data_IF_014486479829
#
_entry.id   IF_014486479829
#
_cell.length_a   1.000
_cell.length_b   1.000
_cell.length_c   1.000
_cell.angle_alpha   90.00
_cell.angle_beta   90.00
_cell.angle_gamma   90.00
#
_symmetry.space_group_name_H-M   'P 1'
#
loop_
_entity.id
_entity.type
_entity.pdbx_description
1 polymer ?
#
# COMPACT_ATOMS: atom_id res chain seq x y z
N UNK A 1 3.01 31.20 -0.43
CA UNK A 1 3.30 29.87 0.26
C UNK A 1 3.16 29.19 -0.55
N UNK A 2 4.41 28.72 -1.19
CA UNK A 2 4.64 27.49 -1.89
C UNK A 2 3.53 25.95 -1.46
N UNK A 3 2.66 25.85 -2.74
CA UNK A 3 1.27 24.80 -2.15
C UNK A 3 2.13 23.57 -2.82
N UNK A 4 2.92 22.67 -1.44
CA UNK A 4 3.08 21.58 -1.58
C UNK A 4 1.61 20.31 -1.52
N UNK A 5 2.09 19.68 -2.42
CA UNK A 5 0.79 18.44 -3.15
C UNK A 5 1.42 17.63 -3.01
N UNK A 6 1.01 16.23 -2.22
CA UNK A 6 1.11 15.03 -1.70
C UNK A 6 0.32 14.13 -2.47
N UNK A 7 0.65 12.84 -2.88
CA UNK A 7 0.14 11.81 -3.57
C UNK A 7 0.08 10.79 -1.99
N UNK A 8 -0.92 10.65 -2.11
CA UNK A 8 -1.50 9.32 -0.47
C UNK A 8 -1.97 8.11 -1.39
N UNK A 9 -0.95 7.36 -1.18
CA UNK A 9 -1.74 5.96 -1.93
C UNK A 9 -2.59 4.90 -1.16
N UNK A 10 -3.45 4.55 -0.77
CA UNK A 10 -4.19 3.91 -0.05
C UNK A 10 -3.44 2.24 0.06
N UNK A 11 -4.00 1.38 1.14
CA UNK A 11 -3.85 0.31 1.35
C UNK A 11 -4.68 -0.59 0.05
N UNK A 12 -4.78 -1.70 -0.34
CA UNK A 12 -6.10 -2.64 -0.85
C UNK A 12 -5.92 -3.79 -1.76
N UNK A 13 -4.73 -4.22 -1.67
CA UNK A 13 -4.11 -5.22 -1.79
C UNK A 13 -3.88 -5.64 -3.27
N UNK A 14 -5.07 -6.52 -4.19
CA UNK A 14 -4.11 -6.63 -5.61
C UNK A 14 -5.20 -5.09 -6.27
N UNK A 15 -5.69 -4.39 -5.50
CA UNK A 15 -6.78 -3.14 -5.88
C UNK A 15 -5.77 -2.15 -6.48
N UNK A 16 -4.15 -2.28 -5.79
CA UNK A 16 -3.85 -1.23 -6.24
C UNK A 16 -3.08 -1.23 -7.53
N UNK A 17 -3.46 -2.01 -8.52
CA UNK A 17 -3.44 -1.84 -10.01
C UNK A 17 -4.19 -0.36 -10.24
N UNK A 18 -5.16 -0.23 -9.71
CA UNK A 18 -6.38 0.84 -10.01
C UNK A 18 -5.11 2.18 -9.79
N UNK A 19 -4.70 1.91 -8.79
CA UNK A 19 -3.42 3.54 -8.50
C UNK A 19 -2.68 3.78 -9.70
N UNK A 20 -2.40 2.87 -10.44
CA UNK A 20 -1.53 2.90 -11.34
C UNK A 20 -2.04 3.90 -12.98
N UNK A 21 -3.31 3.09 -12.88
CA UNK A 21 -4.19 4.19 -13.66
C UNK A 21 -4.77 5.45 -13.54
N UNK A 22 -4.54 5.88 -11.91
CA UNK A 22 -5.21 7.10 -11.81
C UNK A 22 -3.39 7.73 -11.77
N UNK A 23 -2.32 7.51 -11.51
CA UNK A 23 -1.32 8.13 -12.18
C UNK A 23 -1.24 8.72 -12.83
N UNK A 24 -1.18 7.95 -14.04
CA UNK A 24 -1.30 7.84 -15.60
C UNK A 24 -1.84 9.05 -15.89
N UNK A 25 -3.59 8.85 -15.49
CA UNK A 25 -4.23 9.81 -15.77
C UNK A 25 -3.66 11.67 -14.84
N UNK A 26 -3.20 11.56 -13.81
CA UNK A 26 -2.33 12.25 -13.04
C UNK A 26 -1.55 13.24 -14.09
N UNK A 27 -0.83 12.49 -14.22
CA UNK A 27 0.54 12.98 -14.58
C UNK A 27 0.42 13.15 -16.26
N UNK A 28 -0.34 13.28 -16.57
CA UNK A 28 -1.21 13.11 -18.42
C UNK A 28 -2.26 14.53 -18.42
N UNK A 29 -2.55 15.19 -17.38
CA UNK A 29 -2.97 16.26 -17.19
C UNK A 29 -1.59 17.13 -16.08
N UNK A 30 -0.32 16.78 -16.34
CA UNK A 30 0.71 17.55 -15.72
C UNK A 30 0.22 17.66 -13.94
N UNK A 31 -0.27 17.00 -13.63
CA UNK A 31 -0.30 16.85 -11.69
C UNK A 31 0.55 16.35 -11.24
N UNK A 32 1.58 16.91 -10.41
CA UNK A 32 2.88 15.92 -9.69
C UNK A 32 2.76 16.17 -8.19
N UNK A 33 3.25 15.30 -7.65
CA UNK A 33 3.10 15.53 -6.21
C UNK A 33 5.09 16.28 -5.70
N UNK A 34 5.07 17.01 -4.66
CA UNK A 34 6.13 17.30 -4.16
C UNK A 34 6.72 15.77 -3.26
N UNK A 35 5.57 15.29 -2.58
CA UNK A 35 5.99 13.85 -1.79
C UNK A 35 5.01 12.78 -2.10
N UNK A 36 5.82 11.27 -1.56
CA UNK A 36 4.76 10.60 -1.64
C UNK A 36 4.59 9.97 -0.62
N UNK A 37 3.12 9.58 -0.22
CA UNK A 37 3.14 8.12 1.23
C UNK A 37 2.39 7.56 1.05
N UNK A 38 2.62 6.58 1.70
CA UNK A 38 2.16 5.03 1.17
C UNK A 38 2.27 4.21 2.39
N UNK A 39 1.00 3.03 2.51
CA UNK A 39 0.30 2.38 3.36
C UNK A 39 0.45 0.95 2.27
N UNK A 40 0.45 0.00 2.88
CA UNK A 40 0.46 -1.17 2.67
C UNK A 40 0.95 -1.75 0.79
N UNK A 41 0.17 -2.28 0.05
CA UNK A 41 0.38 -1.91 -1.65
C UNK A 41 0.55 -0.35 -2.52
N UNK A 42 -0.37 0.54 -1.35
CA UNK A 42 0.03 1.96 -1.52
C UNK A 42 1.25 2.24 -1.17
N UNK A 43 1.92 1.39 -0.41
CA UNK A 43 3.78 1.48 0.00
C UNK A 43 4.35 1.32 -1.20
N UNK A 44 4.17 0.03 -1.61
CA UNK A 44 4.30 -0.61 -2.97
C UNK A 44 4.67 0.28 -4.09
N UNK A 45 3.05 0.96 -4.14
CA UNK A 45 3.45 1.34 -5.58
C UNK A 45 3.95 3.21 -5.29
N UNK A 46 3.87 3.67 -4.02
CA UNK A 46 3.99 4.92 -3.71
C UNK A 46 5.85 4.95 -3.80
N UNK A 47 6.43 3.62 -3.81
CA UNK A 47 8.11 3.41 -3.73
C UNK A 47 8.37 3.67 -5.45
N UNK A 48 8.11 2.47 -5.98
CA UNK A 48 8.24 2.60 -7.52
C UNK A 48 7.63 3.74 -7.94
N UNK A 49 7.22 4.59 -7.89
CA UNK A 49 6.65 6.16 -8.21
C UNK A 49 7.47 6.72 -7.82
N UNK A 50 8.40 7.06 -6.75
CA UNK A 50 9.05 7.66 -6.28
C UNK A 50 10.36 7.95 -7.01
N UNK A 51 10.83 5.88 -7.05
CA UNK A 51 11.89 5.80 -8.13
C UNK A 51 11.85 6.44 -9.31
N UNK A 52 10.90 6.79 -9.72
CA UNK A 52 10.61 7.42 -11.55
C UNK A 52 9.44 7.90 -11.66
N UNK A 53 9.54 9.06 -11.03
CA UNK A 53 8.25 10.11 -11.06
C UNK A 53 7.60 10.83 -12.03
N UNK A 54 7.65 9.64 -13.43
CA UNK A 54 7.14 10.16 -14.64
C UNK A 54 6.32 9.09 -15.29
N UNK A 55 5.83 9.34 -16.72
CA UNK A 55 4.96 9.12 -17.42
C UNK A 55 5.82 6.94 -17.46
N UNK A 56 6.81 7.64 -18.25
CA UNK A 56 7.56 6.30 -18.34
C UNK A 56 7.86 5.22 -17.08
N UNK A 57 8.04 5.74 -16.00
CA UNK A 57 8.32 4.97 -14.72
C UNK A 57 6.61 4.60 -14.93
N UNK A 58 5.60 5.12 -14.59
CA UNK A 58 4.07 4.67 -14.37
C UNK A 58 3.84 3.81 -15.05
N UNK A 59 4.58 3.48 -16.66
CA UNK A 59 4.43 2.81 -17.74
C UNK A 59 5.21 1.47 -17.59
N UNK A 60 6.12 1.27 -16.67
CA UNK A 60 7.28 0.24 -16.04
C UNK A 60 6.76 -0.11 -14.77
N UNK A 61 5.65 0.34 -14.07
CA UNK A 61 4.99 0.06 -12.96
C UNK A 61 3.37 -0.93 -13.38
N UNK A 62 2.98 0.01 -15.20
CA UNK A 62 1.94 -1.22 -14.98
C UNK A 62 2.12 -2.46 -16.09
N UNK A 63 3.30 -2.56 -16.51
CA UNK A 63 4.08 -3.77 -16.96
C UNK A 63 4.11 -4.51 -15.91
N UNK A 64 5.21 -3.98 -14.70
CA UNK A 64 4.94 -5.04 -13.29
C UNK A 64 3.46 -5.55 -12.98
N UNK A 65 2.81 -5.09 -12.95
CA UNK A 65 1.00 -5.63 -12.52
C UNK A 65 0.69 -6.19 -13.61
N UNK A 66 0.47 -5.66 -14.86
CA UNK A 66 0.14 -6.93 -15.41
C UNK A 66 0.70 -8.14 -15.74
N UNK A 67 2.24 -8.30 -15.24
CA UNK A 67 2.96 -9.38 -15.49
C UNK A 67 3.18 -10.01 -14.18
N UNK A 68 2.48 -9.42 -13.32
CA UNK A 68 2.10 -10.17 -11.61
C UNK A 68 1.24 -11.39 -12.22
N UNK A 69 1.49 -12.81 -11.08
CA UNK A 69 1.33 -14.08 -11.06
C UNK A 69 0.85 -13.89 -9.48
N UNK A 70 -0.28 -14.56 -8.72
CA UNK A 70 -1.00 -14.78 -7.34
C UNK A 70 0.49 -15.54 -6.85
N UNK A 71 1.05 -16.72 -7.31
CA UNK A 71 2.36 -17.48 -7.26
C UNK A 71 3.36 -16.23 -6.85
N UNK A 72 3.73 -15.01 -7.30
CA UNK A 72 4.86 -14.58 -7.13
C UNK A 72 4.60 -13.89 -6.17
N UNK A 73 3.28 -13.22 -5.34
CA UNK A 73 3.09 -12.64 -4.16
C UNK A 73 2.79 -13.79 -3.21
N UNK A 74 2.05 -14.63 -3.64
CA UNK A 74 1.79 -15.99 -2.35
C UNK A 74 2.50 -17.32 -3.26
N UNK A 75 3.80 -17.65 -2.92
CA UNK A 75 4.09 -19.22 -3.69
C UNK A 75 3.56 -20.08 -2.51
N UNK A 76 2.51 -20.85 -2.96
CA UNK A 76 2.10 -21.81 -2.57
C UNK A 76 3.33 -23.14 -2.88
N UNK A 77 4.22 -23.25 -1.81
CA UNK A 77 5.44 -24.35 -1.90
C UNK A 77 4.76 -25.69 -0.88
N UNK A 78 4.99 -26.88 -0.83
CA UNK A 78 5.48 -27.95 -0.31
C UNK A 78 5.79 -27.92 0.75
N UNK A 79 6.81 -26.83 0.84
CA UNK A 79 7.46 -26.11 2.32
C UNK A 79 6.41 -25.54 3.06
N UNK A 80 5.92 -24.44 2.17
CA UNK A 80 4.62 -23.33 2.93
C UNK A 80 3.47 -24.68 3.50
N UNK A 81 3.21 -25.54 2.92
CA UNK A 81 1.82 -26.56 4.05
C UNK A 81 3.06 -27.35 5.13
N UNK A 82 4.05 -27.76 5.09
CA UNK A 82 4.61 -28.16 6.03
C UNK A 82 5.23 -27.12 7.24
N UNK A 83 5.51 -25.99 6.91
CA UNK A 83 5.37 -24.37 7.70
C UNK A 83 5.02 -23.83 8.43
N UNK A 84 3.47 -24.27 7.63
CA UNK A 84 2.48 -23.71 8.21
C UNK A 84 2.10 -24.78 9.21
N UNK A 85 2.01 -26.51 9.33
CA UNK A 85 2.23 -27.22 10.32
C UNK A 85 3.06 -27.69 11.44
N UNK A 86 4.15 -26.49 11.11
CA UNK A 86 5.34 -26.27 11.84
C UNK A 86 5.42 -25.38 12.75
N UNK A 87 4.81 -23.96 11.59
CA UNK A 87 4.95 -22.36 12.40
C UNK A 87 3.44 -22.28 12.21
N UNK A 88 2.63 -22.09 13.17
CA UNK A 88 1.13 -22.21 12.35
C UNK A 88 0.84 -20.60 12.48
N UNK A 89 2.19 -19.57 12.98
CA UNK A 89 1.60 -18.22 13.06
C UNK A 89 1.23 -17.49 11.61
N UNK A 90 1.89 -17.73 10.24
CA UNK A 90 1.67 -17.22 9.04
C UNK A 90 1.02 -18.27 7.64
N UNK A 91 0.69 -17.57 7.00
CA UNK A 91 0.16 -18.58 5.72
C UNK A 91 1.04 -18.47 4.42
N UNK A 92 1.77 -17.42 4.14
CA UNK A 92 2.55 -17.06 3.13
C UNK A 92 3.78 -16.60 3.39
N UNK A 93 4.68 -16.96 2.69
CA UNK A 93 6.36 -16.97 2.81
C UNK A 93 6.62 -15.47 2.21
N UNK A 94 7.21 -13.97 2.26
CA UNK A 94 7.00 -12.88 2.35
C UNK A 94 8.69 -13.01 1.04
N UNK A 95 9.17 -14.52 0.91
CA UNK A 95 10.14 -14.42 -0.15
C UNK A 95 9.67 -13.99 -1.50
N UNK A 96 8.75 -14.30 -1.97
CA UNK A 96 7.80 -14.13 -3.04
C UNK A 96 8.06 -12.69 -3.54
N UNK A 97 7.18 -11.97 -2.71
CA UNK A 97 6.95 -10.38 -2.76
C UNK A 97 8.50 -9.79 -2.30
N UNK A 98 9.32 -10.22 -1.34
CA UNK A 98 10.85 -9.85 -1.20
C UNK A 98 11.50 -9.69 -2.92
N UNK A 99 11.86 -11.42 -3.66
CA UNK A 99 12.39 -11.07 -5.16
C UNK A 99 11.71 -9.83 -5.33
N UNK A 100 10.10 -10.02 -6.23
CA UNK A 100 9.22 -8.77 -6.95
C UNK A 100 10.31 -7.42 -6.50
N UNK A 101 10.07 -7.04 -5.15
CA UNK A 101 10.34 -5.96 -4.95
C UNK A 101 11.79 -5.67 -4.82
N UNK A 102 12.68 -6.66 -4.90
CA UNK A 102 14.36 -6.40 -5.34
C UNK A 102 14.53 -6.58 -6.93
N UNK A 103 13.46 -6.93 -7.28
CA UNK A 103 13.97 -7.32 -8.65
C UNK A 103 13.56 -5.66 -9.67
N UNK A 104 12.86 -5.12 -9.15
CA UNK A 104 12.34 -3.97 -9.72
C UNK A 104 12.39 -2.54 -9.04
N UNK A 105 13.01 -2.44 -7.95
CA UNK A 105 13.31 -1.36 -7.13
C UNK A 105 14.59 -0.59 -7.43
N UNK A 106 14.25 0.88 -7.89
CA UNK A 106 15.84 1.16 -8.32
C UNK A 106 16.87 1.99 -7.62
N UNK A 107 16.61 1.30 -6.34
CA UNK A 107 17.22 2.15 -5.44
C UNK A 107 17.42 1.41 -3.82
N UNK A 108 18.01 1.17 -2.95
CA UNK A 108 18.03 0.70 -1.69
C UNK A 108 18.14 0.78 -0.74
N UNK A 109 17.42 2.31 -1.10
CA UNK A 109 17.33 3.16 0.85
C UNK A 109 16.43 4.09 0.26
N UNK A 110 15.45 3.90 1.24
CA UNK A 110 13.83 4.99 0.73
C UNK A 110 14.25 6.98 0.69
N UNK A 111 15.73 6.93 1.25
CA UNK A 111 16.21 8.69 0.97
C UNK A 111 17.04 8.62 -0.45
N UNK A 112 17.19 7.91 -0.62
CA UNK A 112 17.58 7.56 -2.20
C UNK A 112 16.65 8.06 -3.35
N UNK A 113 15.62 7.65 -2.81
CA UNK A 113 14.21 8.21 -3.83
C UNK A 113 14.18 9.47 -4.70
N UNK A 114 14.21 9.68 -5.94
CA UNK A 114 14.40 10.79 -6.55
C UNK A 114 13.22 11.66 -6.08
N UNK A 115 12.45 11.66 -5.33
CA UNK A 115 10.71 12.67 -4.47
C UNK A 115 11.20 11.70 -3.20
N UNK A 116 11.00 13.05 -2.21
CA UNK A 116 10.58 12.29 -0.86
C UNK A 116 9.27 11.19 -0.64
N UNK A 117 9.82 10.37 -0.06
CA UNK A 117 8.79 8.80 -0.07
C UNK A 117 9.00 8.82 1.72
N UNK A 118 7.56 8.26 2.30
CA UNK A 118 6.96 7.73 3.43
C UNK A 118 6.23 6.94 3.13
N UNK A 119 6.66 5.97 4.29
CA UNK A 119 5.25 4.31 4.28
C UNK A 119 5.61 4.36 5.50
N UNK A 120 4.15 3.76 5.59
CA UNK A 120 3.53 3.66 6.94
C UNK A 120 3.70 2.15 7.55
N UNK A 121 3.38 1.54 8.41
CA UNK A 121 3.62 0.67 9.06
C UNK A 121 2.91 0.74 10.90
N UNK A 122 2.51 -0.37 10.77
CA UNK A 122 1.77 -0.25 12.22
C UNK A 122 2.83 -0.96 13.47
N UNK A 123 2.61 -0.76 14.58
CA UNK A 123 3.39 -1.48 15.83
C UNK A 123 2.74 -2.09 16.22
N UNK A 124 3.41 -2.75 17.25
CA UNK A 124 2.38 -4.14 18.06
C UNK A 124 1.23 -3.39 18.90
N UNK A 125 1.46 -2.10 19.52
CA UNK A 125 1.15 -1.36 19.98
C UNK A 125 -0.21 -0.96 19.59
N UNK A 126 -0.31 -0.89 18.33
CA UNK A 126 -1.34 -0.53 16.98
C UNK A 126 -0.78 0.99 16.80
N UNK A 127 -0.01 1.25 16.87
CA UNK A 127 0.48 2.85 16.62
C UNK A 127 1.09 3.24 15.07
N UNK A 128 0.50 4.35 14.33
CA UNK A 128 1.14 4.32 13.02
C UNK A 128 2.53 4.68 13.22
N UNK A 129 3.42 3.72 12.52
CA UNK A 129 5.13 4.34 12.28
C UNK A 129 5.67 4.77 11.08
N UNK A 130 5.81 5.93 10.68
CA UNK A 130 6.76 6.33 9.38
C UNK A 130 8.25 6.15 9.47
N UNK A 131 7.94 5.17 7.75
CA UNK A 131 9.11 5.04 7.83
C UNK A 131 9.86 5.58 6.46
N UNK A 132 10.42 6.52 6.29
CA UNK A 132 11.21 7.54 5.64
C UNK A 132 12.86 7.55 5.35
N UNK A 133 13.60 6.29 5.86
CA UNK A 133 14.98 6.47 5.57
C UNK A 133 15.14 4.32 5.94
N UNK A 134 16.60 4.20 5.54
CA UNK A 134 16.80 2.81 5.77
C UNK A 134 16.37 2.05 4.62
N UNK A 135 17.04 0.83 4.29
CA UNK A 135 16.45 -0.61 3.31
C UNK A 135 14.62 -0.28 3.25
N UNK A 136 15.11 0.14 1.65
CA UNK A 136 13.32 0.24 1.22
C UNK A 136 12.87 -1.03 1.03
N UNK A 137 13.59 -2.16 0.45
CA UNK A 137 12.53 -3.55 0.65
C UNK A 137 12.30 -3.75 2.10
N UNK A 138 12.84 -3.59 2.88
CA UNK A 138 12.22 -3.63 4.41
C UNK A 138 11.31 -3.05 4.78
N UNK A 139 11.01 -1.71 4.17
CA UNK A 139 10.17 -1.36 4.93
C UNK A 139 8.90 -1.38 3.95
N UNK A 140 8.85 -1.48 2.43
CA UNK A 140 8.11 -2.05 1.98
C UNK A 140 7.32 -3.60 2.79
N UNK A 141 8.21 -4.44 2.80
CA UNK A 141 7.53 -5.72 3.32
C UNK A 141 6.98 -5.68 4.48
N UNK A 142 7.49 -4.69 5.80
CA UNK A 142 6.85 -4.16 6.84
C UNK A 142 5.57 -3.22 6.80
N UNK A 143 5.56 -2.37 5.59
CA UNK A 143 4.12 -2.28 5.39
C UNK A 143 3.11 -3.01 4.64
N UNK A 144 3.31 -3.99 3.94
CA UNK A 144 2.71 -4.98 3.28
C UNK A 144 2.52 -6.71 4.15
N UNK A 145 2.98 -6.16 5.57
CA UNK A 145 2.84 -7.52 6.32
C UNK A 145 1.73 -7.93 7.11
N UNK A 146 0.41 -8.11 6.25
CA UNK A 146 -0.73 -8.40 6.04
C UNK A 146 -0.63 -9.46 7.51
N UNK A 147 -1.16 -8.89 8.73
CA UNK A 147 -1.70 -9.86 9.25
C UNK A 147 -2.34 -11.01 9.38
N UNK A 148 -1.78 -12.39 9.84
CA UNK A 148 -2.32 -13.83 9.83
C UNK A 148 -1.29 -14.15 8.05
N UNK A 149 -1.27 -13.25 7.27
CA UNK A 149 -0.89 -13.86 5.69
C UNK A 149 0.64 -13.77 6.08
N UNK A 150 1.60 -12.33 6.36
CA UNK A 150 2.59 -12.64 6.36
C UNK A 150 3.37 -12.38 7.70
N UNK A 151 4.68 -12.31 7.95
CA UNK A 151 4.80 -12.52 9.54
C UNK A 151 5.46 -11.14 9.29
N UNK A 152 5.45 -10.45 10.72
CA UNK A 152 5.97 -8.94 10.90
C UNK A 152 7.21 -9.31 10.57
N UNK A 153 7.42 -7.59 10.13
CA UNK A 153 9.02 -7.18 10.21
C UNK A 153 9.81 -6.73 11.08
N UNK A 154 10.94 -7.23 11.20
CA UNK A 154 12.05 -6.19 12.40
C UNK A 154 12.68 -5.09 11.72
N UNK A 155 12.06 -3.41 12.48
CA UNK A 155 13.35 -2.64 11.74
C UNK A 155 13.44 -1.86 13.03
N UNK A 156 14.42 -1.88 13.61
CA UNK A 156 14.77 -0.63 13.97
C UNK A 156 14.58 -1.63 16.01
N UNK A 157 14.64 -2.65 15.47
CA UNK A 157 14.53 -3.33 17.07
C UNK A 157 12.91 -3.57 17.69
N UNK A 158 12.29 -2.73 16.65
CA UNK A 158 10.49 -3.18 16.08
C UNK A 158 9.99 -4.07 15.91
N UNK A 159 9.10 -4.90 15.82
CA UNK A 159 8.26 -5.56 15.18
C UNK A 159 6.92 -5.00 14.83
N UNK A 160 7.11 -4.75 13.36
CA UNK A 160 6.24 -4.19 12.65
C UNK A 160 5.14 -4.86 11.24
N UNK A 161 4.43 -4.04 11.38
CA UNK A 161 3.00 -4.84 10.48
C UNK A 161 2.69 -4.40 9.65
N UNK A 162 1.33 -4.63 8.75
CA UNK A 162 0.94 -4.00 7.55
C UNK A 162 0.57 -2.42 7.79
N UNK A 163 0.76 -1.13 7.32
CA UNK A 163 0.72 -0.32 7.63
C UNK A 163 -0.90 0.00 7.92
N UNK A 164 -1.70 -0.55 6.95
CA UNK A 164 -2.79 -0.12 6.34
C UNK A 164 -3.77 -0.42 8.05
N UNK A 165 -3.63 -1.32 8.92
CA UNK A 165 -3.53 -1.15 10.41
C UNK A 165 -4.59 0.38 10.95
N UNK A 166 -3.22 0.70 11.61
CA UNK A 166 -3.38 1.81 11.82
C UNK A 166 -3.34 3.15 11.13
N UNK A 167 -2.78 2.75 9.79
CA UNK A 167 -3.35 5.00 8.54
C UNK A 167 -2.86 3.88 7.39
N UNK A 168 -4.18 3.51 6.88
CA UNK A 168 -4.34 3.21 5.86
C UNK A 168 -4.36 4.07 4.64
N UNK A 169 -4.70 5.45 5.06
CA UNK A 169 -5.21 6.58 3.91
C UNK A 169 -4.19 7.36 5.18
N UNK A 170 -3.19 7.95 4.74
CA UNK A 170 -2.20 8.70 5.73
C UNK A 170 -2.32 10.05 5.53
N UNK A 171 -3.34 10.87 5.25
CA UNK A 171 -3.39 12.13 4.84
C UNK A 171 -3.33 13.07 5.70
N UNK A 172 -3.28 12.79 7.27
CA UNK A 172 -3.29 13.06 8.33
C UNK A 172 -1.71 13.63 8.23
N UNK A 173 -0.26 12.57 7.88
CA UNK A 173 0.83 12.67 7.66
C UNK A 173 1.11 13.73 6.62
N UNK A 174 0.59 13.43 5.62
CA UNK A 174 0.66 14.29 4.49
C UNK A 174 0.52 15.78 4.77
N UNK A 175 -0.47 15.74 5.66
CA UNK A 175 -0.45 17.57 6.55
C UNK A 175 0.29 17.82 7.06
N UNK A 176 0.63 16.78 7.91
CA UNK A 176 2.14 17.52 8.62
C UNK A 176 2.97 17.22 8.32
N UNK A 177 3.46 17.09 7.40
CA UNK A 177 4.32 17.19 6.40
C UNK A 177 4.41 18.23 5.63
N UNK A 178 3.63 19.08 5.86
CA UNK A 178 2.85 20.77 5.06
C UNK A 178 2.85 20.45 3.60
N UNK A 179 2.17 19.67 3.43
CA UNK A 179 1.00 19.43 2.19
C UNK A 179 -0.42 20.31 2.47
N UNK A 180 -0.47 21.43 1.51
CA UNK A 180 -1.37 21.89 1.26
C UNK A 180 -2.60 21.70 0.48
N UNK A 181 -2.26 20.31 -0.43
CA UNK A 181 -2.78 20.18 -1.32
C UNK A 181 -2.46 18.71 -1.05
N UNK A 182 -3.64 17.70 -0.94
CA UNK A 182 -3.63 16.02 -0.90
C UNK A 182 -4.34 14.98 -2.15
N UNK A 183 -4.00 14.70 -2.64
CA UNK A 183 -4.47 13.75 -3.86
C UNK A 183 -3.99 12.71 -3.75
N UNK A 184 -5.34 12.06 -2.96
CA UNK A 184 -5.51 10.36 -1.98
C UNK A 184 -5.84 9.26 -3.81
N UNK A 185 -4.99 8.35 -3.85
CA UNK A 185 -5.17 7.08 -4.63
C UNK A 185 -5.82 6.39 -4.08
N UNK A 186 -7.21 6.07 -4.22
CA UNK A 186 -7.65 5.26 -3.50
C UNK A 186 -8.08 3.97 -4.56
N UNK A 187 -7.71 2.89 -3.19
CA UNK A 187 -7.90 1.57 -4.04
C UNK A 187 -9.43 1.63 -3.91
N UNK A 188 -9.85 1.62 -3.33
CA UNK A 188 -11.47 1.25 -3.12
C UNK A 188 -11.64 0.03 -2.25
N UNK A 189 -12.67 -0.30 -2.64
CA UNK A 189 -13.13 -2.04 -1.75
C UNK A 189 -13.95 -2.62 -3.17
N UNK A 190 -14.06 -3.71 -2.25
CA UNK A 190 -14.97 -4.80 -3.67
C UNK A 190 -16.85 -4.52 -3.14
N UNK A 191 -17.12 -3.13 -3.66
CA UNK A 191 -18.32 -2.61 -3.36
C UNK A 191 -19.66 -3.43 -4.01
N UNK A 192 -18.83 -4.58 -5.17
CA UNK A 192 -20.49 -4.90 -5.74
C UNK A 192 -20.20 -6.74 -5.01
N UNK A 193 -19.54 -7.20 -4.10
CA UNK A 193 -19.47 -8.19 -3.57
C UNK A 193 -21.55 -8.39 -2.98
N UNK A 194 -22.09 -9.45 -3.05
CA UNK A 194 -22.97 -9.36 -2.75
C UNK A 194 -23.01 -10.47 -1.32
N UNK A 195 -21.90 -11.50 -1.57
CA UNK A 195 -22.12 -12.46 -0.21
C UNK A 195 -20.57 -12.35 -0.04
N UNK A 196 -20.90 -12.55 1.29
CA UNK A 196 -19.75 -12.32 2.35
C UNK A 196 -18.54 -13.66 2.11
N UNK A 197 -17.20 -13.60 1.84
CA UNK A 197 -16.29 -14.92 1.24
C UNK A 197 -16.76 -15.84 2.44
N UNK A 198 -16.88 -17.44 2.20
CA UNK A 198 -17.30 -18.61 2.69
C UNK A 198 -16.29 -19.04 4.11
N UNK A 199 -15.11 -18.92 3.69
CA UNK A 199 -13.73 -19.02 4.30
C UNK A 199 -13.24 -18.21 5.72
N UNK A 200 -13.56 -19.34 6.90
CA UNK A 200 -12.56 -17.88 8.40
C UNK A 200 -12.15 -16.85 7.80
N UNK A 201 -10.63 -16.84 7.32
CA UNK A 201 -10.03 -16.12 6.43
C UNK A 201 -10.18 -15.26 6.04
N UNK A 202 -11.02 -15.63 4.82
CA UNK A 202 -11.36 -14.74 3.51
C UNK A 202 -12.32 -13.97 4.50
N UNK A 203 -13.45 -14.24 5.76
CA UNK A 203 -14.02 -13.12 6.34
C UNK A 203 -13.29 -12.05 7.33
N UNK A 204 -12.30 -13.00 7.84
CA UNK A 204 -11.80 -11.86 8.66
C UNK A 204 -10.93 -10.46 7.65
N UNK A 205 -10.26 -10.84 6.56
CA UNK A 205 -9.54 -10.73 5.68
C UNK A 205 -10.51 -8.91 5.19
N UNK A 206 -11.73 -9.79 5.07
CA UNK A 206 -12.74 -8.91 4.40
C UNK A 206 -13.68 -7.76 5.07
N UNK A 207 -13.39 -8.70 6.91
CA UNK A 207 -13.76 -7.47 8.06
C UNK A 207 -12.85 -6.67 8.31
N UNK A 208 -11.80 -6.99 8.04
CA UNK A 208 -9.83 -6.03 7.75
C UNK A 208 -10.44 -4.91 6.42
N UNK A 209 -10.89 -5.08 5.63
CA UNK A 209 -10.74 -4.04 4.44
C UNK A 209 -12.10 -3.13 4.80
N UNK A 210 -13.08 -3.80 5.33
CA UNK A 210 -14.29 -2.99 5.84
C UNK A 210 -13.99 -1.93 6.84
N UNK A 211 -12.56 -2.60 7.74
CA UNK A 211 -12.43 -1.29 8.89
C UNK A 211 -11.52 -0.10 8.22
N UNK A 212 -10.97 -0.83 7.39
CA UNK A 212 -9.68 -0.14 6.41
C UNK A 212 -10.92 1.37 5.60
N UNK A 213 -12.10 0.94 4.84
CA UNK A 213 -12.67 1.82 4.64
C UNK A 213 -13.19 2.69 5.06
N UNK A 214 -13.40 2.17 6.27
CA UNK A 214 -14.69 3.43 7.50
C UNK A 214 -13.24 4.01 8.29
N UNK A 215 -11.88 3.62 8.04
CA UNK A 215 -10.72 4.39 8.61
C UNK A 215 -10.65 6.06 7.40
N UNK A 216 -10.79 5.50 6.65
CA UNK A 216 -10.91 6.66 5.44
C UNK A 216 -11.85 7.62 5.35
N UNK A 217 -12.79 7.48 5.36
CA UNK A 217 -14.27 8.43 5.94
C UNK A 217 -13.69 9.30 7.45
N UNK A 218 -13.92 8.99 8.12
CA UNK A 218 -13.02 9.16 9.87
C UNK A 218 -11.77 10.13 9.69
N UNK A 219 -10.78 9.67 8.49
CA UNK A 219 -9.82 10.82 8.60
C UNK A 219 -10.11 11.81 7.65
N UNK A 220 -10.94 11.91 6.75
CA UNK A 220 -11.43 12.92 6.43
C UNK A 220 -12.45 14.15 6.65
N UNK A 221 -12.78 13.50 7.86
CA UNK A 221 -13.76 14.50 8.85
C UNK A 221 -12.67 15.03 9.43
N UNK A 222 -11.70 14.47 10.44
CA UNK A 222 -10.49 14.86 11.02
C UNK A 222 -9.51 15.99 10.35
N UNK A 223 -9.92 16.52 8.96
CA UNK A 223 -8.52 16.92 8.03
C UNK A 223 -9.04 18.81 8.39
N UNK A 224 -8.55 19.88 8.60
CA UNK A 224 -8.51 21.03 8.69
C UNK A 224 -9.43 21.03 7.13
N UNK A 225 -10.04 22.14 7.43
CA UNK A 225 -10.91 22.55 6.34
C UNK A 225 -10.22 23.65 5.02
N UNK A 226 -9.29 24.39 5.60
CA UNK A 226 -8.08 25.03 5.28
C UNK A 226 -6.87 24.18 3.68
N UNK A 227 -7.32 22.81 4.19
CA UNK A 227 -6.58 21.71 2.97
C UNK A 227 -6.98 20.93 2.07
N UNK A 228 -6.79 21.37 0.48
CA UNK A 228 -7.46 20.77 -0.51
C UNK A 228 -7.34 19.70 -0.90
N UNK A 229 -8.18 18.56 -0.11
CA UNK A 229 -7.86 17.70 -0.26
C UNK A 229 -8.88 16.64 -1.57
N UNK A 230 -8.31 16.17 -2.56
CA UNK A 230 -8.86 15.42 -3.85
C UNK A 230 -8.55 13.95 -3.59
N UNK A 231 -10.06 13.22 -3.11
CA UNK A 231 -9.87 11.60 -3.37
C UNK A 231 -10.43 10.83 -4.80
N UNK A 232 -9.22 10.68 -5.35
CA UNK A 232 -9.69 10.10 -6.67
C UNK A 232 -10.72 8.80 -7.18
N UNK A 233 -11.88 8.96 -7.79
CA UNK A 233 -12.71 8.09 -7.74
C UNK A 233 -12.52 6.89 -7.83
N UNK A 234 -12.53 6.09 -6.92
CA UNK A 234 -12.79 4.71 -7.73
C UNK A 234 -14.17 3.78 -8.87
N UNK A 235 -12.94 2.75 -9.12
CA UNK A 235 -14.16 2.34 -10.23
C UNK A 235 -15.11 1.24 -9.00
N UNK A 236 -16.44 1.43 -9.34
CA UNK A 236 -17.48 0.89 -9.11
C UNK A 236 -18.48 0.16 -9.98
N UNK A 237 -18.98 -0.62 -10.16
CA UNK A 237 -19.27 -1.89 -9.20
C UNK A 237 -17.68 -2.64 -9.19
N UNK A 238 -17.12 -2.90 -8.17
CA UNK A 238 -15.73 -3.75 -8.23
C UNK A 238 -16.38 -5.21 -7.66
N UNK A 239 -16.57 -6.10 -8.31
CA UNK A 239 -16.57 -7.87 -7.75
C UNK A 239 -15.60 -8.33 -7.55
N UNK A 240 -14.07 -8.01 -7.43
CA UNK A 240 -12.28 -8.45 -7.63
C UNK A 240 -12.44 -7.94 -5.73
N UNK A 241 -12.12 -9.55 -5.22
CA UNK A 241 -11.21 -9.41 -4.25
C UNK A 241 -10.20 -8.62 -3.57
N UNK A 242 -9.98 -7.96 -2.37
CA UNK A 242 -8.70 -7.84 -2.81
C UNK A 242 -7.37 -8.29 -2.69
N UNK A 243 -7.95 -9.86 -2.71
CA UNK A 243 -6.73 -10.92 -2.19
C UNK A 243 -6.57 -11.75 -4.07
N UNK A 244 -7.47 -11.40 -5.01
CA UNK A 244 -7.61 -11.80 -6.29
C UNK A 244 -6.36 -11.27 -7.27
N UNK A 245 -5.25 -12.21 -7.59
CA UNK A 245 -4.43 -11.52 -8.29
C UNK A 245 -4.26 -12.55 -9.62
N UNK A 246 -5.22 -13.34 -10.27
CA UNK A 246 -5.60 -13.65 -11.58
C UNK A 246 -6.01 -13.04 -12.93
#
# INVERSE_FOLDING_TARGET
MDTKAAFVFTGGGSLGAIQVGMLRALLSHGVQPDFVVGASVGALNATYFAGAPNIEGVAMLERIWCGLRRSDVFPISLASVIGLLRHPGNIADPGGLRRLIEAHLPYTKLEDAPIPLNIMATSPEGLAVRLSSGPAAEAILASTAIPVVFPPVEIDGKMLMDGAVAANTPMRLAAELGASRIIVLSTGYACALKEPPKRAIGRALHALTLMINWQLMHEVEQLSDDLDVHIVPTLCPLAVSPFDFS
#
